data_IF_867954609100
#
_entry.id   IF_867954609100
#
_cell.length_a   1.000
_cell.length_b   1.000
_cell.length_c   1.000
_cell.angle_alpha   90.00
_cell.angle_beta   90.00
_cell.angle_gamma   90.00
#
_symmetry.space_group_name_H-M   'P 1'
#
loop_
_entity.id
_entity.type
_entity.pdbx_description
1 polymer ?
#
# COMPACT_ATOMS: atom_id res chain seq x y z
N UNK A 1 -29.53 -25.69 -8.83
CA UNK A 1 -29.13 -24.01 -8.18
C UNK A 1 -29.24 -23.70 -6.33
N UNK A 2 -27.81 -24.02 -6.01
CA UNK A 2 -26.83 -23.93 -4.89
C UNK A 2 -27.12 -22.09 -4.84
N UNK A 3 -27.27 -22.21 -3.89
CA UNK A 3 -27.63 -20.74 -2.87
C UNK A 3 -26.48 -20.05 -2.45
N UNK A 4 -26.00 -18.76 -2.86
CA UNK A 4 -24.53 -18.68 -2.20
C UNK A 4 -24.79 -17.76 -0.70
N UNK A 5 -24.63 -18.35 0.42
CA UNK A 5 -24.35 -17.63 1.76
C UNK A 5 -23.21 -16.42 1.70
N UNK A 6 -24.34 -15.26 1.83
CA UNK A 6 -23.07 -14.35 2.23
C UNK A 6 -22.98 -13.93 3.78
N UNK A 7 -21.96 -14.24 4.34
CA UNK A 7 -20.65 -13.66 5.16
C UNK A 7 -20.87 -12.22 5.20
N UNK A 8 -21.67 -11.85 6.14
CA UNK A 8 -21.98 -10.27 6.88
C UNK A 8 -20.61 -10.21 7.88
N UNK A 9 -19.78 -9.72 8.08
CA UNK A 9 -18.86 -8.95 8.58
C UNK A 9 -19.02 -8.17 9.43
N UNK A 10 -19.03 -7.63 11.06
CA UNK A 10 -19.52 -6.62 11.21
C UNK A 10 -18.95 -4.92 10.46
N UNK A 11 -18.22 -5.03 9.88
CA UNK A 11 -17.89 -3.84 9.40
C UNK A 11 -18.52 -2.90 7.99
N UNK A 12 -19.81 -3.56 7.67
CA UNK A 12 -20.18 -2.98 6.63
C UNK A 12 -19.89 -3.14 4.84
N UNK A 13 -18.51 -3.49 4.85
CA UNK A 13 -17.87 -3.82 3.76
C UNK A 13 -17.66 -5.06 2.63
N UNK A 14 -18.34 -4.82 1.72
CA UNK A 14 -18.39 -6.01 0.99
C UNK A 14 -17.04 -6.43 0.56
N UNK A 15 -16.98 -7.86 1.22
CA UNK A 15 -15.92 -8.66 0.97
C UNK A 15 -16.39 -8.99 -0.74
N UNK A 16 -16.86 -8.53 -1.86
CA UNK A 16 -17.24 -8.85 -3.22
C UNK A 16 -16.13 -8.96 -3.72
N UNK A 17 -15.08 -7.78 -3.82
CA UNK A 17 -14.10 -7.63 -4.96
C UNK A 17 -12.78 -8.40 -4.88
N UNK A 18 -12.65 -8.91 -3.49
CA UNK A 18 -11.39 -9.68 -2.79
C UNK A 18 -10.80 -10.92 -4.43
N UNK A 19 -12.47 -11.21 -4.18
CA UNK A 19 -11.87 -12.76 -5.04
C UNK A 19 -11.95 -12.86 -6.77
N UNK A 20 -11.67 -11.52 -6.78
CA UNK A 20 -11.52 -11.64 -8.52
C UNK A 20 -9.38 -11.64 -8.84
N UNK A 21 -8.80 -10.92 -7.68
CA UNK A 21 -7.53 -11.49 -7.42
C UNK A 21 -6.81 -13.05 -7.07
N UNK A 22 -8.09 -13.69 -6.90
CA UNK A 22 -7.19 -14.98 -5.81
C UNK A 22 -7.22 -15.50 -7.09
N UNK A 23 -7.71 -15.98 -8.43
CA UNK A 23 -7.48 -16.88 -9.37
C UNK A 23 -6.07 -16.68 -10.04
N UNK A 24 -5.72 -15.71 -9.99
CA UNK A 24 -4.42 -15.61 -10.97
C UNK A 24 -3.32 -15.80 -9.84
N UNK A 25 -3.71 -14.78 -8.48
CA UNK A 25 -2.65 -15.59 -7.41
C UNK A 25 -2.32 -17.05 -7.31
N UNK A 26 -3.71 -17.98 -7.71
CA UNK A 26 -3.59 -19.70 -7.17
C UNK A 26 -2.87 -20.37 -8.44
N UNK A 27 -3.14 -20.00 -10.04
CA UNK A 27 -2.65 -20.13 -10.67
C UNK A 27 -1.37 -19.96 -11.07
N UNK A 28 -0.41 -18.64 -10.26
CA UNK A 28 1.01 -18.53 -9.86
C UNK A 28 1.60 -19.57 -8.98
N UNK A 29 0.75 -20.11 -7.94
CA UNK A 29 1.15 -20.38 -6.95
C UNK A 29 0.98 -21.76 -7.20
N UNK A 30 0.70 -22.58 -8.06
CA UNK A 30 -0.04 -23.82 -8.81
C UNK A 30 1.31 -24.20 -9.97
N UNK A 31 2.43 -22.76 -10.80
CA UNK A 31 2.92 -22.95 -11.59
C UNK A 31 4.53 -22.66 -11.32
N UNK A 32 4.47 -22.11 -9.98
CA UNK A 32 5.63 -21.76 -9.46
C UNK A 32 6.13 -22.50 -8.10
N UNK A 33 7.57 -22.67 -8.02
CA UNK A 33 7.78 -23.48 -6.48
C UNK A 33 8.36 -22.25 -5.98
N UNK A 34 8.81 -21.27 -5.99
CA UNK A 34 9.26 -19.91 -5.60
C UNK A 34 8.92 -18.52 -6.30
N UNK A 35 9.21 -17.81 -5.21
CA UNK A 35 9.15 -16.24 -5.90
C UNK A 35 10.04 -15.41 -5.31
N UNK A 36 10.80 -14.61 -5.92
CA UNK A 36 12.04 -13.59 -5.50
C UNK A 36 11.58 -12.58 -5.47
N UNK A 37 10.67 -12.08 -6.46
CA UNK A 37 10.55 -10.69 -6.45
C UNK A 37 9.03 -10.28 -6.42
N UNK A 38 8.24 -8.90 -5.68
CA UNK A 38 7.21 -8.85 -6.34
C UNK A 38 7.36 -6.87 -6.24
N UNK A 39 7.10 -6.18 -7.24
CA UNK A 39 6.05 -4.97 -7.70
C UNK A 39 5.43 -4.51 -7.72
N UNK A 40 4.55 -3.84 -6.47
CA UNK A 40 2.80 -3.48 -6.57
C UNK A 40 3.06 -2.24 -6.99
N UNK A 41 3.05 -2.05 -8.11
CA UNK A 41 2.62 -1.06 -9.09
C UNK A 41 1.51 -0.50 -9.37
N UNK A 42 0.43 -1.40 -9.73
CA UNK A 42 -0.81 -0.82 -10.23
C UNK A 42 -1.47 0.25 -9.25
N UNK A 43 -2.06 0.98 -9.51
CA UNK A 43 -2.81 2.06 -8.50
C UNK A 43 -3.83 2.95 -9.73
N UNK A 44 -4.52 3.87 -8.94
CA UNK A 44 -5.59 4.43 -9.28
C UNK A 44 -5.69 5.61 -8.44
N UNK A 45 -6.35 6.82 -9.20
CA UNK A 45 -6.20 8.47 -8.93
C UNK A 45 -7.15 9.29 -9.50
N UNK A 46 -8.19 9.71 -9.10
CA UNK A 46 -8.94 10.36 -9.70
C UNK A 46 -8.52 12.41 -9.42
N UNK A 47 -7.96 12.16 -8.55
CA UNK A 47 -6.69 13.48 -8.42
C UNK A 47 -7.90 14.52 -8.28
N UNK A 48 -8.67 14.53 -8.03
CA UNK A 48 -9.53 15.67 -6.66
C UNK A 48 -9.04 15.95 -5.49
N UNK A 49 -9.30 17.45 -5.81
CA UNK A 49 -9.27 18.37 -4.90
C UNK A 49 -10.22 19.24 -4.14
N UNK A 50 -10.10 19.27 -2.69
CA UNK A 50 -11.54 19.60 -2.18
C UNK A 50 -12.65 18.98 -2.00
N UNK A 51 -13.02 17.82 -2.93
CA UNK A 51 -13.88 17.03 -3.24
C UNK A 51 -13.53 15.19 -2.46
N UNK A 52 -14.62 14.37 -2.51
CA UNK A 52 -14.27 12.74 -2.49
C UNK A 52 -15.88 12.39 -3.00
N UNK A 53 -15.71 11.97 -4.05
CA UNK A 53 -17.03 10.72 -4.28
C UNK A 53 -16.58 9.31 -3.82
N UNK A 54 -17.91 8.60 -2.95
CA UNK A 54 -17.41 7.81 -2.25
C UNK A 54 -17.28 6.65 -2.92
N UNK A 55 -17.45 6.51 -4.27
CA UNK A 55 -17.20 5.53 -5.64
C UNK A 55 -15.77 5.85 -5.74
N UNK A 56 -15.44 6.83 -5.53
CA UNK A 56 -13.63 7.20 -6.37
C UNK A 56 -12.79 6.95 -4.47
N UNK A 57 -13.01 7.24 -3.78
CA UNK A 57 -12.98 6.90 -2.68
C UNK A 57 -12.62 5.00 -1.98
N UNK A 58 -13.58 4.70 -2.44
CA UNK A 58 -13.93 3.04 -2.79
C UNK A 58 -13.06 2.69 -3.65
N UNK A 59 -12.92 2.78 -4.95
CA UNK A 59 -12.24 2.29 -5.77
C UNK A 59 -10.77 2.88 -5.65
N UNK A 60 -9.87 3.72 -4.92
CA UNK A 60 -8.90 4.29 -4.69
C UNK A 60 -8.54 3.28 -3.59
N UNK A 61 -8.98 2.85 -2.19
CA UNK A 61 -8.73 2.15 -1.37
C UNK A 61 -8.49 0.81 -1.66
N UNK A 62 -9.71 0.43 -2.45
CA UNK A 62 -10.02 -1.12 -2.85
C UNK A 62 -8.53 -1.80 -4.07
N UNK A 63 -8.11 -0.43 -4.95
CA UNK A 63 -6.83 -1.08 -5.81
C UNK A 63 -5.97 -0.56 -5.07
N UNK A 64 -5.40 0.34 -4.48
CA UNK A 64 -4.09 0.93 -4.25
C UNK A 64 -3.49 0.18 -2.71
N UNK A 65 -4.45 -0.14 -1.81
CA UNK A 65 -4.63 -0.50 -0.50
C UNK A 65 -4.96 -2.09 -0.40
N UNK A 66 -6.33 -2.41 -0.49
CA UNK A 66 -6.76 -3.90 -0.54
C UNK A 66 -6.23 -4.82 -1.46
N UNK A 67 -6.00 -4.19 -2.98
CA UNK A 67 -5.83 -5.08 -3.54
C UNK A 67 -4.15 -5.17 -3.18
N UNK A 68 -3.39 -4.28 -3.19
CA UNK A 68 -1.94 -4.54 -3.08
C UNK A 68 -2.07 -5.54 -1.86
N UNK A 69 -2.38 -5.68 -0.48
CA UNK A 69 -2.51 -6.38 0.25
C UNK A 69 -2.51 -7.66 -0.01
N UNK A 70 -4.10 -8.16 -0.06
CA UNK A 70 -4.93 -9.06 -0.38
C UNK A 70 -3.47 -10.01 -1.18
N UNK A 71 -3.13 -9.39 -2.40
CA UNK A 71 -1.68 -9.93 -3.35
C UNK A 71 -0.62 -10.40 -2.73
N UNK A 72 -0.16 -8.93 -2.08
CA UNK A 72 0.98 -9.60 -1.27
C UNK A 72 0.62 -11.15 -0.29
N UNK A 73 -0.48 -11.06 0.46
CA UNK A 73 -0.52 -11.77 1.52
C UNK A 73 -0.76 -13.38 1.17
N UNK A 74 -1.34 -13.49 -0.47
CA UNK A 74 -1.74 -15.20 -1.28
C UNK A 74 -0.52 -15.11 -1.75
N UNK A 75 0.62 -14.35 -1.55
CA UNK A 75 1.63 -14.66 -2.60
C UNK A 75 2.58 -15.18 -1.83
N UNK A 76 2.57 -14.62 -0.35
CA UNK A 76 3.42 -14.61 0.67
C UNK A 76 4.44 -16.18 0.89
N UNK A 77 3.61 -17.63 0.93
CA UNK A 77 3.89 -18.81 0.68
C UNK A 77 5.37 -18.81 -0.35
N UNK A 78 4.94 -18.21 -1.65
CA UNK A 78 6.16 -18.37 -2.30
C UNK A 78 7.70 -17.92 -2.02
N UNK A 79 7.48 -16.73 -1.30
CA UNK A 79 8.40 -16.33 -0.82
C UNK A 79 9.32 -16.20 -0.11
N UNK A 80 8.88 -17.25 0.73
CA UNK A 80 8.78 -18.28 1.64
C UNK A 80 10.03 -19.36 1.41
N UNK A 81 9.24 -20.34 0.36
CA UNK A 81 9.78 -20.95 -0.35
C UNK A 81 11.05 -20.42 -0.75
N UNK A 82 11.72 -19.34 -1.21
CA UNK A 82 12.80 -18.83 -1.78
C UNK A 82 14.26 -19.05 -1.24
N UNK A 83 15.15 -19.75 -1.66
CA UNK A 83 16.61 -19.93 -1.27
C UNK A 83 17.21 -18.45 -0.67
N UNK A 84 16.72 -17.62 -1.95
CA UNK A 84 17.38 -16.47 -1.47
C UNK A 84 16.75 -15.18 -0.65
N UNK A 85 17.39 -14.30 -0.44
CA UNK A 85 16.19 -13.08 0.79
C UNK A 85 15.43 -12.21 -1.23
N UNK A 86 13.93 -12.52 -0.22
CA UNK A 86 13.27 -12.16 -1.56
C UNK A 86 12.87 -10.63 -1.31
N UNK A 87 11.89 -10.17 -2.31
CA UNK A 87 11.63 -8.38 -2.29
C UNK A 87 10.37 -8.12 -2.77
N UNK A 88 9.54 -7.04 -1.67
CA UNK A 88 8.58 -6.67 -1.52
C UNK A 88 8.93 -5.27 -2.27
N UNK A 89 8.29 -4.82 -3.18
CA UNK A 89 8.42 -3.27 -3.58
C UNK A 89 7.33 -2.86 -3.50
N UNK A 90 6.53 -1.45 -2.58
CA UNK A 90 5.30 -1.08 -2.92
C UNK A 90 5.64 -0.04 -3.55
N UNK A 91 5.18 0.50 -4.80
CA UNK A 91 5.07 2.21 -5.45
C UNK A 91 3.78 2.67 -4.60
N UNK A 92 4.40 3.90 -3.50
CA UNK A 92 3.75 4.10 -2.84
C UNK A 92 3.70 5.83 -3.20
N UNK A 93 3.76 6.67 -2.50
CA UNK A 93 3.66 8.00 -2.84
C UNK A 93 4.64 9.24 -1.23
N UNK A 94 4.85 10.07 -1.83
CA UNK A 94 5.17 10.79 -0.30
C UNK A 94 3.83 11.60 -0.03
N UNK A 95 2.64 11.77 -0.70
CA UNK A 95 1.27 12.27 -0.22
C UNK A 95 0.99 11.65 1.08
N UNK A 96 1.15 10.21 1.16
CA UNK A 96 1.17 8.75 2.29
C UNK A 96 1.71 9.52 3.21
N UNK A 97 3.18 10.41 3.22
CA UNK A 97 3.59 10.86 4.45
C UNK A 97 3.35 11.09 5.87
N UNK A 98 3.51 10.62 6.93
CA UNK A 98 2.75 11.02 8.29
C UNK A 98 2.50 12.46 8.70
N UNK A 99 3.83 13.35 7.96
CA UNK A 99 3.55 15.44 7.74
C UNK A 99 2.24 15.69 7.14
N UNK A 100 1.65 14.81 6.40
CA UNK A 100 0.89 14.96 5.75
C UNK A 100 -0.73 15.10 6.44
N UNK A 101 -0.73 13.96 7.44
CA UNK A 101 -2.04 13.73 8.58
C UNK A 101 -2.05 14.88 9.35
N UNK A 102 -3.26 16.00 9.48
CA UNK A 102 -2.71 16.46 10.43
C UNK A 102 -3.88 16.32 12.19
N UNK A 103 -4.57 15.25 12.03
CA UNK A 103 -5.06 14.62 13.17
C UNK A 103 -4.31 13.89 13.92
N UNK A 104 -4.14 14.66 14.73
CA UNK A 104 -3.20 14.30 16.46
C UNK A 104 -2.87 12.52 16.45
N UNK A 105 -4.68 11.95 16.71
CA UNK A 105 -4.55 11.04 17.11
C UNK A 105 -4.17 9.71 16.12
N UNK A 106 -4.51 10.03 14.73
CA UNK A 106 -4.00 9.45 13.88
C UNK A 106 -2.64 9.46 13.59
N UNK A 107 -1.90 10.44 14.04
CA UNK A 107 -0.62 10.57 14.07
C UNK A 107 0.10 9.57 15.09
N UNK A 108 -0.33 9.71 16.24
CA UNK A 108 0.04 8.80 17.41
C UNK A 108 -0.34 7.21 17.18
N UNK A 109 -1.12 6.72 16.62
CA UNK A 109 -1.57 5.72 16.14
C UNK A 109 -0.48 5.13 15.12
N UNK A 110 -0.25 5.75 14.31
CA UNK A 110 0.64 5.75 13.28
C UNK A 110 2.20 5.84 13.71
N UNK A 111 2.56 6.50 14.47
CA UNK A 111 3.79 6.75 15.64
C UNK A 111 4.15 5.44 15.82
N UNK A 112 3.13 5.02 16.38
CA UNK A 112 3.17 3.77 17.29
C UNK A 112 3.92 2.14 16.55
N UNK A 113 5.21 2.05 17.05
CA UNK A 113 5.58 1.08 16.20
C UNK A 113 5.77 -0.41 16.87
N UNK A 114 4.69 -0.58 18.15
CA UNK A 114 4.44 -1.92 19.12
C UNK A 114 3.00 -1.77 18.80
N UNK A 115 2.38 -1.14 19.19
CA UNK A 115 0.38 -1.22 18.50
C UNK A 115 0.59 -1.50 17.09
N UNK A 116 0.96 -0.67 16.58
CA UNK A 116 0.73 -0.58 15.28
C UNK A 116 0.14 -2.14 14.65
N UNK A 117 -0.82 -2.02 14.33
CA UNK A 117 -1.13 -3.24 14.02
C UNK A 117 -2.13 -3.58 12.12
N UNK A 118 -2.59 -4.67 11.32
CA UNK A 118 -2.96 -4.52 10.41
C UNK A 118 -4.02 -4.14 10.27
N UNK A 119 -5.09 -4.79 11.39
CA UNK A 119 -6.29 -4.58 11.80
C UNK A 119 -6.70 -3.24 12.04
N UNK A 120 -5.56 -2.27 12.83
CA UNK A 120 -5.66 -0.83 13.37
C UNK A 120 -5.40 -0.28 11.51
N UNK A 121 -4.94 -0.58 10.88
CA UNK A 121 -4.96 0.29 9.56
C UNK A 121 -5.93 0.11 8.67
N UNK A 122 -6.92 -1.00 8.74
CA UNK A 122 -7.60 -1.24 7.49
C UNK A 122 -9.25 -0.48 8.50
N UNK A 123 -8.90 -0.70 10.21
CA UNK A 123 -9.89 0.71 10.97
C UNK A 123 -9.82 2.09 10.55
N UNK A 124 -8.06 2.37 10.71
CA UNK A 124 -8.69 3.78 10.18
C UNK A 124 -8.65 3.75 8.23
N UNK A 125 -8.55 3.22 7.52
CA UNK A 125 -9.35 3.25 6.03
C UNK A 125 -10.92 3.07 6.41
N UNK A 126 -11.22 2.50 7.03
CA UNK A 126 -12.65 2.29 6.84
C UNK A 126 -13.36 3.53 8.02
N UNK A 127 -12.52 4.03 8.55
CA UNK A 127 -13.19 5.39 9.17
C UNK A 127 -13.21 6.63 8.31
N UNK A 128 -11.96 6.86 7.71
CA UNK A 128 -11.97 7.54 6.68
C UNK A 128 -12.96 7.58 5.55
N UNK A 129 -13.47 6.47 5.04
CA UNK A 129 -14.16 6.18 3.84
C UNK A 129 -16.21 6.44 4.50
N UNK A 130 -15.84 5.74 6.20
CA UNK A 130 -16.97 6.49 6.63
C UNK A 130 -17.38 8.01 6.89
N UNK A 131 -16.93 8.78 6.99
CA UNK A 131 -15.96 10.02 7.00
C UNK A 131 -16.24 10.46 5.67
N UNK A 132 -16.33 10.39 4.69
CA UNK A 132 -16.53 10.31 2.57
C UNK A 132 -17.98 10.49 3.18
N UNK A 133 -18.62 9.00 3.09
CA UNK A 133 -20.21 8.91 3.55
C UNK A 133 -21.04 10.11 3.91
N UNK A 134 -20.88 10.48 4.85
CA UNK A 134 -21.03 11.27 6.06
C UNK A 134 -20.68 12.36 5.55
N UNK A 135 -19.78 13.05 4.51
CA UNK A 135 -19.10 14.40 3.70
C UNK A 135 -18.46 15.07 5.28
N UNK A 136 -17.83 14.86 6.28
CA UNK A 136 -17.25 15.28 7.13
C UNK A 136 -15.97 15.00 7.36
N UNK A 137 -15.04 14.09 6.29
CA UNK A 137 -13.38 13.88 6.04
C UNK A 137 -13.30 15.08 6.18
N UNK A 138 -13.28 16.02 5.59
CA UNK A 138 -12.53 17.27 5.77
C UNK A 138 -12.14 17.96 6.97
N UNK A 139 -13.35 17.81 8.08
CA UNK A 139 -12.88 18.23 9.15
C UNK A 139 -11.95 17.77 10.37
N UNK A 140 -11.39 16.26 9.42
CA UNK A 140 -11.03 14.95 10.65
C UNK A 140 -9.34 14.59 10.35
N UNK A 141 -9.02 16.23 9.70
CA UNK A 141 -7.62 16.29 9.60
C UNK A 141 -6.53 15.16 8.49
N UNK A 142 -7.24 14.83 7.55
CA UNK A 142 -6.99 13.71 6.69
C UNK A 142 -5.79 14.65 6.01
N UNK A 143 -4.76 13.99 4.89
CA UNK A 143 -4.12 15.07 3.92
C UNK A 143 -5.15 15.69 2.66
N UNK A 144 -4.70 16.67 2.80
CA UNK A 144 -5.64 17.58 1.83
C UNK A 144 -5.64 17.61 0.74
N UNK A 145 -4.66 17.02 -0.36
CA UNK A 145 -4.32 16.62 -1.49
C UNK A 145 -4.80 15.44 -2.49
N UNK A 146 -5.47 15.33 -2.82
CA UNK A 146 -5.92 13.81 -3.68
C UNK A 146 -6.33 13.02 -2.27
N UNK A 147 -6.88 13.36 -1.35
CA UNK A 147 -7.30 12.84 -0.05
C UNK A 147 -7.55 11.56 -0.18
N UNK A 148 -8.42 10.88 -1.20
CA UNK A 148 -8.34 9.35 -1.42
C UNK A 148 -7.43 8.81 -1.55
N UNK A 149 -6.45 9.00 -2.37
CA UNK A 149 -5.21 8.73 -2.92
C UNK A 149 -4.17 8.83 -2.07
N UNK A 150 -4.10 9.70 -1.34
CA UNK A 150 -3.04 10.05 -0.11
C UNK A 150 -3.40 8.99 1.01
N UNK A 151 -4.48 8.69 1.90
CA UNK A 151 -5.37 7.75 2.61
C UNK A 151 -4.71 6.16 2.37
N UNK A 152 -5.17 6.59 0.92
CA UNK A 152 -5.13 4.80 0.13
C UNK A 152 -3.10 4.65 0.60
N UNK A 153 -2.55 5.95 -0.09
CA UNK A 153 -0.57 5.03 0.32
C UNK A 153 -0.31 5.32 1.32
N UNK A 154 -1.02 6.35 2.54
CA UNK A 154 -0.42 6.15 3.93
C UNK A 154 -1.07 4.80 4.51
N UNK A 155 -2.08 4.53 4.15
CA UNK A 155 -2.11 2.63 4.60
C UNK A 155 -1.31 1.87 4.11
N UNK A 156 -0.96 2.07 2.77
CA UNK A 156 -0.13 0.92 2.15
C UNK A 156 1.42 1.23 2.64
N UNK A 157 1.92 2.37 2.77
CA UNK A 157 2.93 2.71 4.15
C UNK A 157 3.15 2.39 5.20
N UNK A 158 2.02 2.58 5.83
CA UNK A 158 1.67 1.81 7.24
C UNK A 158 2.12 0.29 7.47
N UNK A 159 1.54 -0.41 6.47
CA UNK A 159 1.20 -1.93 5.92
C UNK A 159 2.96 -1.64 5.37
N UNK A 160 3.43 -1.55 4.81
CA UNK A 160 4.73 -1.97 4.49
C UNK A 160 5.58 -2.33 5.43
N UNK A 161 5.46 -1.45 6.75
CA UNK A 161 6.23 -1.11 8.07
C UNK A 161 5.90 -2.45 8.70
N UNK A 162 4.47 -2.66 9.22
CA UNK A 162 4.13 -3.79 9.85
C UNK A 162 4.28 -5.04 9.57
N UNK A 163 3.87 -5.02 7.84
CA UNK A 163 4.76 -6.57 7.40
C UNK A 163 5.80 -6.79 7.39
N UNK A 164 6.84 -5.69 7.31
CA UNK A 164 8.36 -5.85 7.52
C UNK A 164 8.72 -5.76 8.70
N UNK A 165 8.42 -5.63 9.73
CA UNK A 165 8.29 -6.09 11.06
C UNK A 165 7.90 -7.34 11.45
N UNK A 166 5.99 -7.84 10.84
CA UNK A 166 6.14 -9.18 11.08
C UNK A 166 7.18 -10.46 10.52
N UNK A 167 7.45 -10.01 9.45
CA UNK A 167 8.31 -10.87 8.47
C UNK A 167 9.66 -11.13 9.24
N UNK A 168 10.07 -9.90 9.91
CA UNK A 168 11.39 -10.07 10.26
C UNK A 168 11.66 -10.69 11.44
N UNK A 169 10.27 -10.27 12.32
CA UNK A 169 10.20 -10.82 14.25
C UNK A 169 9.92 -12.38 13.84
N UNK A 170 9.66 -13.18 12.29
CA UNK A 170 9.42 -14.63 12.19
C UNK A 170 10.79 -14.95 11.54
N UNK A 171 11.50 -14.56 11.86
CA UNK A 171 12.97 -14.44 10.99
C UNK A 171 12.68 -14.79 9.44
N UNK A 172 12.21 -14.24 8.98
CA UNK A 172 11.86 -14.51 7.34
C UNK A 172 13.00 -13.40 6.47
N UNK A 173 13.28 -14.49 5.38
CA UNK A 173 14.42 -13.81 4.58
C UNK A 173 13.33 -12.92 3.48
N UNK A 174 12.34 -12.16 3.64
CA UNK A 174 11.76 -11.20 2.91
C UNK A 174 12.06 -9.50 3.21
N UNK A 175 12.36 -8.90 2.38
CA UNK A 175 12.73 -7.19 2.26
C UNK A 175 11.46 -6.59 1.59
N UNK A 176 10.81 -6.08 2.32
CA UNK A 176 9.17 -5.10 1.99
C UNK A 176 9.57 -3.80 2.09
N UNK A 177 9.62 -2.80 1.06
CA UNK A 177 9.67 -1.60 1.06
C UNK A 177 9.10 -0.52 0.43
N UNK A 178 8.59 0.68 0.74
CA UNK A 178 8.08 1.57 -0.26
C UNK A 178 9.01 2.37 -0.77
N UNK A 179 8.46 2.53 -2.18
CA UNK A 179 9.16 3.64 -3.32
C UNK A 179 8.40 4.71 -3.99
N UNK A 180 8.76 5.95 -3.63
CA UNK A 180 7.70 7.19 -4.42
C UNK A 180 8.70 7.65 -5.64
N UNK A 181 8.04 7.04 -6.24
CA UNK A 181 8.68 7.35 -7.80
C UNK A 181 9.19 9.85 -8.03
N UNK A 182 8.05 10.39 -6.96
CA UNK A 182 7.60 11.73 -7.33
C UNK A 182 6.40 11.87 -8.38
N UNK A 183 6.38 13.12 -8.86
CA UNK A 183 5.83 13.26 -9.78
C UNK A 183 6.48 12.88 -11.06
N UNK A 184 5.94 11.96 -11.80
CA UNK A 184 6.43 11.41 -12.97
C UNK A 184 5.26 11.89 -14.17
N UNK A 185 6.15 11.62 -15.46
CA UNK A 185 4.27 11.95 -16.28
C UNK A 185 4.33 10.66 -16.64
N UNK A 186 3.00 10.06 -16.67
CA UNK A 186 1.94 9.19 -16.76
C UNK A 186 0.52 9.90 -17.14
N UNK A 187 0.08 8.86 -17.82
CA UNK A 187 -1.41 9.13 -17.46
C UNK A 187 -2.49 9.68 -16.20
N UNK A 188 -1.67 8.81 -15.23
CA UNK A 188 -2.61 9.52 -14.00
C UNK A 188 -2.09 11.08 -14.11
N UNK A 189 -0.86 10.87 -14.50
CA UNK A 189 -0.56 12.92 -14.17
C UNK A 189 -0.91 13.64 -15.36
N UNK A 190 -2.00 13.00 -16.33
CA UNK A 190 -2.26 14.12 -17.76
C UNK A 190 -0.88 13.99 -18.37
N UNK A 191 0.20 13.54 -18.44
CA UNK A 191 1.58 13.75 -18.85
C UNK A 191 1.98 15.02 -17.99
N UNK A 192 1.74 15.62 -16.96
CA UNK A 192 2.60 16.14 -15.76
C UNK A 192 3.48 15.53 -15.20
N UNK A 193 4.59 16.47 -15.15
CA UNK A 193 5.62 15.68 -14.23
C UNK A 193 7.24 16.34 -14.56
N UNK A 194 7.83 16.01 -13.82
CA UNK A 194 9.58 16.41 -14.13
C UNK A 194 10.31 15.51 -14.61
N UNK A 195 9.51 14.20 -14.41
CA UNK A 195 10.49 12.78 -14.84
C UNK A 195 9.91 11.75 -15.60
N UNK A 196 10.80 11.45 -16.42
CA UNK A 196 9.53 10.24 -17.33
C UNK A 196 9.50 9.32 -16.28
N UNK A 197 8.82 8.14 -17.08
CA UNK A 197 8.44 7.02 -16.44
C UNK A 197 9.45 6.32 -16.51
N UNK A 198 10.66 6.01 -17.69
CA UNK A 198 12.09 5.41 -17.75
C UNK A 198 13.09 5.56 -17.16
N UNK A 199 12.88 7.08 -16.56
CA UNK A 199 14.04 7.24 -15.58
C UNK A 199 13.94 6.67 -14.14
N UNK A 200 12.67 6.96 -13.45
CA UNK A 200 11.90 5.84 -12.33
C UNK A 200 11.97 4.84 -12.37
N UNK A 201 11.72 4.09 -13.68
CA UNK A 201 11.59 2.53 -13.59
C UNK A 201 13.07 1.91 -13.47
N UNK A 202 13.66 2.90 -13.65
CA UNK A 202 15.42 2.61 -13.73
C UNK A 202 15.62 2.42 -12.25
N UNK A 203 15.19 3.41 -11.78
CA UNK A 203 16.11 3.98 -10.55
C UNK A 203 14.89 2.60 -9.13
N UNK A 204 14.11 2.61 -9.76
CA UNK A 204 12.80 1.43 -8.83
C UNK A 204 13.62 0.35 -8.66
N UNK A 205 13.83 -0.07 -10.19
CA UNK A 205 14.51 -1.63 -10.48
C UNK A 205 16.16 -1.89 -10.07
N UNK A 206 17.03 -0.84 -9.70
CA UNK A 206 17.93 -0.69 -9.18
C UNK A 206 17.70 -0.99 -7.67
N UNK A 207 16.68 -0.23 -6.98
CA UNK A 207 16.29 -0.43 -5.44
C UNK A 207 15.85 -1.47 -5.29
N UNK A 208 14.87 -2.69 -5.88
CA UNK A 208 14.34 -4.14 -5.99
C UNK A 208 15.79 -5.04 -6.31
N UNK A 209 16.49 -4.67 -7.10
CA UNK A 209 18.07 -5.02 -7.11
C UNK A 209 19.40 -5.48 -6.57
N UNK A 210 19.15 -4.38 -6.07
CA UNK A 210 20.14 -3.90 -4.49
C UNK A 210 20.37 -5.24 -3.50
N UNK A 211 21.69 -5.30 -3.69
CA UNK A 211 22.54 -6.87 -2.91
C UNK A 211 21.96 -7.03 -1.35
N UNK A 212 20.83 -8.08 -0.73
CA UNK A 212 20.79 -8.54 0.27
C UNK A 212 20.90 -7.71 1.31
N UNK A 213 22.57 -7.52 1.62
CA UNK A 213 23.07 -7.00 2.81
C UNK A 213 23.11 -5.45 2.74
N UNK A 214 22.78 -4.75 1.54
CA UNK A 214 22.66 -3.21 1.53
C UNK A 214 21.00 -2.85 1.49
N UNK A 215 19.79 -3.90 1.35
CA UNK A 215 18.68 -3.59 1.13
C UNK A 215 18.28 -3.70 2.68
N UNK A 216 17.94 -2.43 3.36
CA UNK A 216 16.65 -2.26 4.70
C UNK A 216 15.46 -2.91 4.09
N UNK A 217 14.56 -2.71 5.48
CA UNK A 217 13.65 -3.51 5.29
C UNK A 217 12.32 -2.62 6.18
N UNK A 218 11.50 -2.35 5.65
CA UNK A 218 10.10 -1.49 6.43
C UNK A 218 10.92 0.12 6.10
N UNK A 219 11.42 0.25 5.02
CA UNK A 219 12.03 1.55 4.23
C UNK A 219 11.34 1.80 3.53
N UNK A 220 10.77 3.17 3.61
CA UNK A 220 10.09 4.34 2.96
C UNK A 220 11.31 5.16 1.86
N UNK A 221 11.83 4.49 0.50
CA UNK A 221 12.36 5.35 -0.48
C UNK A 221 11.96 6.46 -1.22
N UNK A 222 11.75 7.88 -1.32
CA UNK A 222 11.84 8.69 -2.29
C UNK A 222 13.23 8.92 -3.44
N UNK A 223 12.47 8.92 -4.39
CA UNK A 223 14.19 9.39 -5.35
C UNK A 223 14.89 10.06 -5.05
N UNK A 224 15.95 8.72 -4.76
CA UNK A 224 17.31 9.21 -4.89
C UNK A 224 17.77 9.35 -3.22
N UNK A 225 16.59 9.13 -1.89
CA UNK A 225 16.82 9.57 -1.22
C UNK A 225 16.32 8.37 -0.10
N UNK A 226 16.38 7.72 0.78
CA UNK A 226 15.97 6.76 1.49
C UNK A 226 15.41 8.07 2.81
N UNK A 227 14.08 7.30 3.51
CA UNK A 227 13.43 7.88 4.69
C UNK A 227 13.20 6.95 5.11
N UNK A 228 13.57 6.88 6.65
CA UNK A 228 13.03 5.99 7.73
C UNK A 228 11.63 6.40 7.96
N UNK A 229 10.75 5.42 8.11
CA UNK A 229 8.96 5.42 8.97
C UNK A 229 9.44 6.58 10.28
N UNK A 230 10.26 6.26 11.49
CA UNK A 230 10.57 7.09 12.08
C UNK A 230 10.78 8.60 12.35
N UNK A 231 10.59 8.45 10.92
CA UNK A 231 11.36 10.34 10.67
C UNK A 231 9.80 11.04 9.69
N UNK A 232 8.91 10.48 10.01
CA UNK A 232 7.67 11.16 9.06
C UNK A 232 6.28 11.83 9.61
#
# INVERSE_FOLDING_TARGET
MRKRKLFHDHAGVKKQEGMAFLPPALELMKSHSCLSMQVNNAAVSFNEIDTNSVEHAETVLNTNFYGTKLLTEALLPLFRRSPATSRILNISSQLGLLNKVRNPSLRRLLLDEEALTEGKIEAMVSQFLAQVKDGTWGEHGWPKVWTDYAVSKLALNAYTRVLAQRLQSGGERVRVNCFCPGFTRTDMTKGWGKRTAEEVADFGARLALLPPGELPTGTFFKWRTPQLYSKL
#
